data_IF_280778378188
#
_entry.id   IF_280778378188
#
_cell.length_a   1.000
_cell.length_b   1.000
_cell.length_c   1.000
_cell.angle_alpha   90.00
_cell.angle_beta   90.00
_cell.angle_gamma   90.00
#
_symmetry.space_group_name_H-M   'P 1'
#
loop_
_entity.id
_entity.type
_entity.pdbx_description
1 polymer ?
#
# COMPACT_ATOMS: atom_id res chain seq x y z
N UNK A 1 -9.08 22.12 3.09
CA UNK A 1 -7.69 22.85 1.93
C UNK A 1 -7.34 21.88 0.86
N UNK A 2 -6.47 21.88 -0.04
CA UNK A 2 -6.74 21.03 -0.69
C UNK A 2 -5.44 20.34 0.59
N UNK A 3 -5.31 18.70 0.08
CA UNK A 3 -5.30 18.01 0.95
C UNK A 3 -3.21 17.77 0.05
N UNK A 4 -2.99 17.41 1.37
CA UNK A 4 -1.18 17.37 0.86
C UNK A 4 -0.22 16.58 -0.60
N UNK A 5 0.34 16.81 -0.84
CA UNK A 5 0.65 16.76 -2.32
C UNK A 5 1.12 15.23 -2.04
N UNK A 6 0.98 14.59 -3.18
CA UNK A 6 0.83 12.74 -3.46
C UNK A 6 2.00 12.16 -2.63
N UNK A 7 3.19 12.86 -3.08
CA UNK A 7 4.11 12.59 -2.36
C UNK A 7 4.63 12.51 -0.65
N UNK A 8 3.71 13.56 -0.34
CA UNK A 8 3.88 13.59 0.90
C UNK A 8 2.83 12.32 1.98
N UNK A 9 1.73 12.33 1.29
CA UNK A 9 0.74 11.24 1.84
C UNK A 9 1.28 10.21 0.98
N UNK A 10 1.85 9.36 0.49
CA UNK A 10 2.81 8.15 -0.11
C UNK A 10 3.62 8.18 1.30
N UNK A 11 4.73 8.67 1.04
CA UNK A 11 5.58 9.20 2.31
C UNK A 11 5.18 8.39 3.86
N UNK A 12 4.07 9.44 3.89
CA UNK A 12 3.01 9.23 5.82
C UNK A 12 2.66 7.94 5.42
N UNK A 13 2.00 7.09 4.16
CA UNK A 13 1.36 5.48 3.87
C UNK A 13 2.59 4.90 4.33
N UNK A 14 3.51 4.73 3.59
CA UNK A 14 4.87 3.85 3.76
C UNK A 14 5.29 3.96 5.05
N UNK A 15 5.58 4.88 5.86
CA UNK A 15 6.30 4.97 7.02
C UNK A 15 4.95 4.61 7.91
N UNK A 16 3.77 4.49 7.54
CA UNK A 16 2.86 3.79 8.98
C UNK A 16 2.49 4.73 9.73
N UNK A 17 2.69 5.84 9.14
CA UNK A 17 2.00 6.85 10.36
C UNK A 17 0.82 7.52 9.97
N UNK A 18 -0.05 7.01 8.76
CA UNK A 18 -1.31 7.74 8.17
C UNK A 18 -2.22 7.43 9.21
N UNK A 19 -2.75 6.48 9.46
CA UNK A 19 -3.63 5.82 10.81
C UNK A 19 -3.34 7.12 12.39
N UNK A 20 -2.27 7.79 11.92
CA UNK A 20 -2.28 8.63 13.03
C UNK A 20 -2.42 10.08 12.73
N UNK A 21 -1.86 10.40 11.91
CA UNK A 21 -2.39 11.51 11.03
C UNK A 21 -3.69 11.49 9.73
N UNK A 22 -4.28 11.49 10.39
CA UNK A 22 -5.86 12.16 9.62
C UNK A 22 -5.69 13.60 8.90
N UNK A 23 -4.72 14.58 9.33
CA UNK A 23 -4.35 15.57 8.64
C UNK A 23 -3.81 15.14 7.28
N UNK A 24 -3.43 14.48 6.83
CA UNK A 24 -2.17 14.54 5.76
C UNK A 24 -3.58 14.19 4.60
N UNK A 25 -5.10 13.87 4.75
CA UNK A 25 -5.98 13.78 3.73
C UNK A 25 -6.86 15.24 4.18
N UNK A 26 -6.65 16.27 4.87
CA UNK A 26 -7.48 17.24 5.53
C UNK A 26 -8.78 17.02 6.75
N UNK A 27 -8.61 15.73 7.06
CA UNK A 27 -9.64 15.09 8.38
C UNK A 27 -9.03 15.82 9.25
N UNK A 28 -9.96 16.32 10.52
CA UNK A 28 -9.63 16.37 12.05
C UNK A 28 -9.44 14.64 12.83
N UNK A 29 -10.38 14.09 12.37
CA UNK A 29 -9.87 13.00 12.71
C UNK A 29 -10.54 11.77 11.61
N UNK A 30 -10.18 10.43 12.16
CA UNK A 30 -10.94 9.46 11.75
C UNK A 30 -12.14 9.01 12.78
N UNK A 31 -13.19 10.52 13.16
CA UNK A 31 -14.69 10.05 14.05
C UNK A 31 -15.35 9.93 12.63
N UNK A 32 -16.54 8.79 12.59
CA UNK A 32 -17.67 8.94 11.88
C UNK A 32 -18.35 10.21 11.55
N UNK A 33 -18.57 11.20 12.27
CA UNK A 33 -18.50 12.56 12.80
C UNK A 33 -17.74 13.45 11.76
N UNK A 34 -16.62 13.14 11.99
CA UNK A 34 -15.71 14.02 11.20
C UNK A 34 -15.56 13.54 9.28
N UNK A 35 -16.05 12.73 9.20
CA UNK A 35 -16.35 11.39 7.81
C UNK A 35 -17.49 12.58 7.53
N UNK A 36 -18.49 12.19 7.92
CA UNK A 36 -20.00 12.52 7.57
C UNK A 36 -19.64 14.27 7.36
N UNK A 37 -19.11 15.21 8.10
CA UNK A 37 -18.77 16.41 8.31
C UNK A 37 -17.76 17.00 6.71
N UNK A 38 -17.14 15.94 6.76
CA UNK A 38 -16.49 15.90 5.44
C UNK A 38 -16.61 15.24 3.84
N UNK A 39 -17.86 14.86 4.10
CA UNK A 39 -18.38 14.52 2.65
C UNK A 39 -17.81 12.77 2.20
N UNK A 40 -17.33 12.06 3.04
CA UNK A 40 -17.41 10.78 2.95
C UNK A 40 -18.60 10.29 2.95
N UNK A 41 -18.68 9.31 1.89
CA UNK A 41 -19.22 8.26 1.65
C UNK A 41 -19.67 7.05 2.24
N UNK A 42 -21.01 6.46 2.98
CA UNK A 42 -20.49 5.51 3.39
C UNK A 42 -21.29 4.36 2.56
N UNK A 43 -20.52 3.34 2.69
CA UNK A 43 -20.64 2.11 1.92
C UNK A 43 -20.52 0.88 3.06
N UNK A 44 -21.13 -0.43 2.53
CA UNK A 44 -21.81 -1.10 3.86
C UNK A 44 -22.87 -0.91 4.96
N UNK A 45 -22.90 -1.57 5.82
CA UNK A 45 -23.62 -1.33 7.02
C UNK A 45 -22.99 -1.44 7.84
N UNK A 46 -23.56 -0.41 9.11
CA UNK A 46 -22.73 -0.09 10.44
C UNK A 46 -22.60 -1.21 11.17
N UNK A 47 -23.44 -2.11 11.21
CA UNK A 47 -23.64 -3.43 12.28
C UNK A 47 -22.53 -4.19 11.46
N UNK A 48 -22.09 -4.22 10.31
CA UNK A 48 -21.47 -5.26 9.29
C UNK A 48 -19.55 -4.75 9.25
N UNK A 49 -18.44 -5.03 8.53
CA UNK A 49 -17.56 -4.24 7.92
C UNK A 49 -17.81 -3.29 6.74
N UNK A 50 -17.88 -2.10 7.19
CA UNK A 50 -17.58 -1.24 5.85
C UNK A 50 -16.73 -0.04 6.24
N UNK A 51 -16.93 0.76 4.95
CA UNK A 51 -16.10 2.02 4.58
C UNK A 51 -16.61 3.39 4.65
N UNK A 52 -15.64 4.29 4.75
CA UNK A 52 -16.29 5.51 4.11
C UNK A 52 -15.13 5.45 3.02
N UNK A 53 -15.29 6.32 1.91
CA UNK A 53 -15.20 6.61 0.90
C UNK A 53 -15.27 7.92 -0.06
N UNK A 54 -13.61 8.16 -0.41
CA UNK A 54 -14.33 9.86 -0.75
C UNK A 54 -12.76 9.73 -1.92
N UNK A 55 -13.30 10.37 -3.17
CA UNK A 55 -12.15 11.38 -4.11
C UNK A 55 -11.22 12.34 -3.81
N UNK A 56 -9.84 12.26 -3.51
CA UNK A 56 -9.50 13.54 -3.13
C UNK A 56 -8.70 13.68 -4.06
N UNK A 57 -8.05 15.37 -4.21
CA UNK A 57 -7.27 16.00 -5.70
C UNK A 57 -6.30 16.24 -5.16
N UNK A 58 -4.91 16.11 -5.47
CA UNK A 58 -3.96 15.85 -5.10
C UNK A 58 -3.03 16.75 -5.80
N UNK A 59 -1.63 17.07 -5.76
CA UNK A 59 -1.06 17.93 -6.57
C UNK A 59 0.61 16.36 -6.62
N UNK A 60 0.68 16.23 -8.03
CA UNK A 60 2.20 15.20 -8.37
C UNK A 60 2.60 16.30 -10.27
N UNK A 61 3.73 16.27 -9.90
CA UNK A 61 4.75 16.74 -10.45
C UNK A 61 4.20 17.95 -11.34
N UNK A 62 3.43 18.91 -10.56
CA UNK A 62 3.09 20.00 -11.31
C UNK A 62 1.33 19.36 -12.17
N UNK A 63 0.80 18.99 -12.09
CA UNK A 63 -0.51 17.95 -12.03
C UNK A 63 -1.45 17.75 -11.04
N UNK A 64 -2.98 18.12 -11.25
CA UNK A 64 -3.61 17.22 -10.18
C UNK A 64 -4.06 16.25 -10.08
N UNK A 65 -4.23 15.27 -9.62
CA UNK A 65 -4.74 13.97 -10.08
C UNK A 65 -5.79 13.74 -9.07
N UNK A 66 -6.20 12.48 -9.00
CA UNK A 66 -7.72 12.21 -8.49
C UNK A 66 -6.87 10.50 -7.68
N UNK A 67 -7.25 10.29 -6.38
CA UNK A 67 -7.21 9.11 -5.41
C UNK A 67 -8.23 9.00 -4.90
N UNK A 68 -8.43 7.69 -4.40
CA UNK A 68 -9.53 7.43 -3.78
C UNK A 68 -8.99 6.71 -2.47
N UNK A 69 -9.34 7.74 -1.27
CA UNK A 69 -9.26 7.04 0.00
C UNK A 69 -10.72 6.32 0.62
N UNK A 70 -10.00 4.96 1.21
CA UNK A 70 -10.89 4.02 1.72
C UNK A 70 -10.63 4.13 3.43
N UNK A 71 -11.91 4.09 4.37
CA UNK A 71 -11.54 4.13 5.48
C UNK A 71 -12.46 3.06 6.20
N UNK A 72 -12.00 1.58 6.69
CA UNK A 72 -12.40 0.79 7.01
C UNK A 72 -13.05 0.98 8.46
N UNK A 73 -14.03 0.15 9.13
CA UNK A 73 -14.68 0.12 10.42
C UNK A 73 -14.98 -1.28 10.38
N UNK A 74 -15.14 -1.53 11.44
CA UNK A 74 -15.78 -2.86 12.34
C UNK A 74 -16.71 -2.62 13.57
N UNK A 75 -17.42 -2.51 14.03
CA UNK A 75 -18.12 -2.00 15.24
C UNK A 75 -18.02 -0.86 15.47
N UNK A 76 -17.63 0.05 14.62
CA UNK A 76 -17.35 1.53 14.76
C UNK A 76 -15.69 1.33 15.47
N UNK A 77 -14.92 0.62 15.32
CA UNK A 77 -13.35 0.65 15.01
C UNK A 77 -12.86 0.84 14.00
N UNK A 78 -12.04 1.66 14.03
CA UNK A 78 -11.40 1.84 12.76
C UNK A 78 -10.06 1.02 12.78
N UNK A 79 -10.24 0.05 11.35
CA UNK A 79 -9.64 -1.18 10.86
C UNK A 79 -7.94 -0.76 10.73
N UNK A 80 -8.74 -0.14 9.42
CA UNK A 80 -7.41 0.04 8.46
C UNK A 80 -7.54 1.05 7.84
N UNK A 81 -6.61 1.91 6.93
CA UNK A 81 -6.79 2.70 5.70
C UNK A 81 -6.40 2.58 4.00
N UNK A 82 -6.65 2.94 3.39
CA UNK A 82 -6.57 2.50 1.99
C UNK A 82 -6.57 3.59 1.15
N UNK A 83 -5.34 3.75 -0.08
CA UNK A 83 -5.69 4.43 -0.86
C UNK A 83 -5.70 3.90 -2.53
N UNK A 84 -6.26 3.99 -3.43
CA UNK A 84 -6.35 3.78 -4.53
C UNK A 84 -5.88 4.70 -5.48
N UNK A 85 -4.57 4.64 -6.38
CA UNK A 85 -4.40 5.63 -7.03
C UNK A 85 -4.12 5.26 -8.84
N UNK A 86 -4.85 6.54 -8.88
CA UNK A 86 -5.03 6.87 -10.15
C UNK A 86 -4.61 7.97 -10.82
N UNK A 87 -3.66 7.97 -11.65
CA UNK A 87 -2.78 7.47 -12.21
C UNK A 87 -1.87 6.29 -11.80
N UNK A 88 -1.96 5.24 -12.30
CA UNK A 88 -1.28 3.70 -10.86
C UNK A 88 0.62 4.44 -10.98
N UNK A 89 0.85 4.11 -9.92
CA UNK A 89 2.48 4.62 -9.48
C UNK A 89 3.15 3.05 -9.86
N UNK A 90 4.43 2.72 -10.59
CA UNK A 90 5.21 1.83 -10.38
C UNK A 90 5.82 1.77 -8.77
N UNK A 91 5.94 0.32 -9.00
CA UNK A 91 5.84 -0.17 -7.59
C UNK A 91 7.34 -0.08 -7.08
N UNK A 92 8.48 0.09 -8.26
CA UNK A 92 9.42 0.50 -8.10
C UNK A 92 10.17 1.93 -7.19
N UNK A 93 9.25 2.63 -7.65
CA UNK A 93 9.39 4.41 -7.67
C UNK A 93 8.91 3.96 -5.82
N UNK A 94 7.49 3.49 -5.54
CA UNK A 94 7.41 3.28 -4.28
C UNK A 94 8.62 2.63 -3.11
N UNK A 95 9.34 1.77 -3.72
CA UNK A 95 10.35 1.07 -3.33
C UNK A 95 11.87 1.90 -3.11
N UNK A 96 11.87 2.44 -3.56
CA UNK A 96 13.36 3.32 -3.67
C UNK A 96 12.59 4.53 -2.85
N UNK A 97 11.57 5.43 -3.19
CA UNK A 97 11.10 6.21 -1.63
C UNK A 97 10.89 5.83 -0.19
N UNK A 98 10.59 4.84 -0.51
CA UNK A 98 10.51 4.14 1.65
C UNK A 98 12.16 3.72 1.68
N UNK A 99 12.66 3.70 0.76
CA UNK A 99 14.08 3.05 0.96
C UNK A 99 14.54 4.82 1.87
N UNK A 100 14.52 5.72 0.56
CA UNK A 100 14.83 7.05 1.29
C UNK A 100 14.57 7.55 2.32
N UNK A 101 13.42 7.20 2.57
CA UNK A 101 12.85 8.06 3.81
C UNK A 101 13.60 6.90 5.10
N UNK A 102 13.45 5.50 5.32
CA UNK A 102 14.40 4.84 6.10
C UNK A 102 15.32 5.09 6.48
N UNK A 103 16.47 5.58 5.44
CA UNK A 103 18.16 6.11 5.40
C UNK A 103 18.19 7.28 6.01
N UNK A 104 16.84 8.60 6.33
CA UNK A 104 16.79 9.71 7.50
C UNK A 104 16.65 9.35 8.56
N UNK A 105 15.50 7.98 8.78
CA UNK A 105 15.05 7.97 10.34
C UNK A 105 15.79 6.34 10.93
N UNK A 106 16.84 5.64 10.40
CA UNK A 106 17.35 4.96 11.30
C UNK A 106 17.11 3.41 11.32
N UNK A 107 15.63 3.41 10.86
CA UNK A 107 14.58 2.62 11.01
C UNK A 107 14.85 1.12 10.23
N UNK A 108 14.59 -0.25 10.79
CA UNK A 108 15.25 -1.65 10.25
C UNK A 108 14.51 -1.62 8.88
N UNK A 109 14.64 -1.90 7.59
CA UNK A 109 14.45 -2.46 6.42
C UNK A 109 13.46 -3.75 6.63
N UNK A 110 11.93 -3.82 6.53
CA UNK A 110 11.32 -5.17 6.30
C UNK A 110 10.60 -4.96 5.30
N UNK A 111 10.99 -5.76 4.36
CA UNK A 111 10.42 -5.90 2.87
C UNK A 111 9.60 -7.14 2.63
N UNK A 112 8.64 -7.88 3.15
CA UNK A 112 8.33 -9.48 2.27
C UNK A 112 7.73 -8.80 0.82
N UNK A 113 7.86 -9.79 0.27
CA UNK A 113 6.96 -9.85 -1.29
C UNK A 113 6.55 -11.12 -1.59
N UNK A 114 5.15 -11.13 -1.97
CA UNK A 114 4.66 -11.87 -2.27
C UNK A 114 3.94 -11.75 -3.54
N UNK A 115 3.33 -12.79 -4.43
CA UNK A 115 3.13 -13.24 -5.31
C UNK A 115 1.88 -14.14 -6.12
N UNK A 116 1.37 -13.65 -7.03
CA UNK A 116 0.29 -14.82 -7.48
C UNK A 116 1.26 -16.06 -8.31
N UNK A 117 0.62 -17.15 -8.69
CA UNK A 117 1.40 -17.81 -9.13
C UNK A 117 1.75 -17.82 -11.24
N UNK A 118 0.68 -16.60 -11.56
CA UNK A 118 1.07 -16.55 -12.72
C UNK A 118 1.80 -15.16 -12.79
N UNK A 119 2.12 -14.71 -11.82
CA UNK A 119 3.49 -13.57 -11.31
C UNK A 119 2.70 -12.07 -12.04
N UNK A 120 1.12 -12.11 -12.36
CA UNK A 120 0.87 -11.08 -12.62
C UNK A 120 0.80 -9.80 -11.92
N UNK A 121 -0.13 -10.36 -10.31
CA UNK A 121 -0.40 -9.86 -9.31
C UNK A 121 0.31 -10.26 -7.96
N UNK A 122 0.86 -9.33 -7.30
CA UNK A 122 1.35 -9.54 -5.63
C UNK A 122 1.42 -8.64 -5.10
N UNK A 123 1.83 -8.26 -3.64
CA UNK A 123 1.47 -7.44 -2.74
C UNK A 123 3.03 -7.03 -2.05
N UNK A 124 3.33 -6.37 -1.75
CA UNK A 124 4.79 -6.05 -0.98
C UNK A 124 3.97 -5.14 0.76
N UNK A 125 4.26 -5.79 1.26
CA UNK A 125 4.35 -5.64 2.77
C UNK A 125 5.86 -5.01 3.25
N UNK A 126 5.50 -3.66 3.53
CA UNK A 126 6.33 -2.57 3.85
C UNK A 126 6.57 -2.82 5.35
N UNK A 127 7.49 -2.87 6.51
CA UNK A 127 7.23 -2.62 8.06
C UNK A 127 6.45 -3.35 8.81
N UNK A 128 6.01 -4.40 8.65
CA UNK A 128 4.79 -5.31 8.74
C UNK A 128 3.17 -4.58 9.19
N UNK A 129 3.34 -3.49 8.40
CA UNK A 129 2.08 -2.01 8.96
C UNK A 129 1.38 -1.32 7.65
N UNK A 130 2.20 -1.80 6.19
CA UNK A 130 1.87 -1.22 5.18
C UNK A 130 1.77 -2.18 4.37
N UNK A 131 0.84 -2.20 3.46
CA UNK A 131 0.80 -3.01 2.18
C UNK A 131 0.51 -2.33 1.15
N UNK A 132 1.21 -2.88 -0.01
CA UNK A 132 0.97 -2.41 -1.24
C UNK A 132 0.66 -3.86 -2.41
N UNK A 133 -0.84 -3.47 -2.52
CA UNK A 133 -1.11 -4.32 -3.94
C UNK A 133 -1.02 -3.80 -5.04
N UNK A 134 -0.51 -4.97 -6.11
CA UNK A 134 0.16 -4.59 -7.20
C UNK A 134 -0.34 -5.05 -8.42
N UNK A 135 -0.56 -4.91 -9.66
CA UNK A 135 -0.61 -5.88 -11.03
C UNK A 135 -0.02 -5.47 -12.12
N UNK A 136 0.15 -6.58 -12.94
CA UNK A 136 0.87 -6.05 -14.56
C UNK A 136 -0.34 -6.42 -15.60
N UNK A 137 -0.52 -5.64 -15.86
CA UNK A 137 -1.65 -5.47 -16.73
C UNK A 137 -1.46 -5.64 -18.50
N UNK A 138 0.02 -5.85 -18.49
CA UNK A 138 0.65 -6.25 -19.72
C UNK A 138 2.35 -6.91 -19.72
N UNK A 139 2.18 -8.53 -20.07
CA UNK A 139 3.52 -8.58 -19.79
C UNK A 139 4.79 -8.09 -19.92
N UNK A 140 4.92 -7.05 -21.25
CA UNK A 140 5.97 -5.73 -20.81
C UNK A 140 6.15 -4.60 -20.06
N UNK A 141 4.80 -4.48 -19.65
CA UNK A 141 4.54 -3.66 -19.00
C UNK A 141 5.44 -3.32 -17.58
N UNK A 142 5.70 -2.18 -16.69
CA UNK A 142 6.20 -2.68 -15.22
C UNK A 142 4.98 -3.17 -14.29
N UNK A 143 5.19 -3.50 -13.11
CA UNK A 143 3.82 -3.84 -11.98
C UNK A 143 3.62 -2.42 -11.49
N UNK A 144 2.31 -2.01 -11.19
CA UNK A 144 1.63 -0.71 -10.78
C UNK A 144 0.75 -1.03 -9.47
N UNK A 145 1.14 -0.03 -8.68
CA UNK A 145 0.89 0.13 -7.46
C UNK A 145 -0.84 0.34 -7.50
N UNK A 146 -2.11 -0.45 -7.34
CA UNK A 146 -3.25 -0.14 -7.50
C UNK A 146 -3.87 -0.18 -5.86
N UNK A 147 -3.18 -0.31 -5.39
CA UNK A 147 -3.87 0.00 -3.73
C UNK A 147 -2.73 -0.27 -2.22
N UNK A 148 -2.31 0.89 -1.76
CA UNK A 148 -1.48 1.00 -0.59
C UNK A 148 -2.20 1.20 0.54
N UNK A 149 -2.16 0.25 1.47
CA UNK A 149 -3.17 0.20 3.22
C UNK A 149 -2.24 0.80 4.10
N UNK A 150 -2.53 1.30 5.05
CA UNK A 150 -1.84 0.83 6.21
C UNK A 150 -2.32 0.35 7.36
N UNK A 151 -1.79 -0.33 7.69
CA UNK A 151 -2.55 -1.63 8.77
C UNK A 151 -1.87 -1.44 10.02
N UNK A 152 -2.62 -1.77 11.11
CA UNK A 152 -2.18 -1.71 12.19
C UNK A 152 -1.79 -2.86 13.01
N UNK A 153 -0.15 -3.03 13.38
CA UNK A 153 0.84 -3.87 13.91
C UNK A 153 -0.21 -4.87 14.98
N UNK A 154 -1.43 -4.80 15.10
CA UNK A 154 -2.06 -5.50 16.58
C UNK A 154 -2.48 -6.79 16.57
N UNK A 155 -2.50 -8.09 17.43
CA UNK A 155 -2.78 -9.30 17.26
C UNK A 155 -4.19 -9.47 17.41
N UNK A 156 -5.24 -8.47 16.68
CA UNK A 156 -6.26 -8.46 16.17
C UNK A 156 -6.20 -9.13 14.98
N UNK A 157 -6.97 -9.94 14.62
CA UNK A 157 -7.06 -11.23 13.45
C UNK A 157 -8.07 -10.07 12.41
N UNK A 158 -9.23 -9.16 12.49
CA UNK A 158 -10.08 -8.62 11.82
C UNK A 158 -9.34 -7.49 11.35
N UNK A 159 -8.37 -7.03 12.46
CA UNK A 159 -7.23 -5.39 11.93
C UNK A 159 -6.47 -5.70 10.95
N UNK A 160 -5.89 -7.08 10.55
CA UNK A 160 -4.65 -8.04 10.04
C UNK A 160 -5.62 -8.76 8.65
N UNK A 161 -7.16 -8.69 8.33
CA UNK A 161 -7.52 -9.17 7.41
C UNK A 161 -6.76 -9.43 5.84
N UNK A 162 -6.06 -7.95 5.75
CA UNK A 162 -5.67 -7.86 4.70
C UNK A 162 -3.95 -8.70 4.20
N UNK A 163 -3.53 -8.56 5.80
CA UNK A 163 -2.23 -9.33 5.36
C UNK A 163 -2.74 -10.67 5.83
N UNK A 164 -3.46 -11.09 6.50
CA UNK A 164 -3.69 -12.36 6.64
C UNK A 164 -4.08 -13.14 5.21
N UNK A 165 -4.88 -12.63 4.35
CA UNK A 165 -5.95 -12.65 3.00
C UNK A 165 -3.94 -13.13 1.84
N UNK A 166 -3.08 -12.03 1.93
CA UNK A 166 -2.11 -12.11 1.28
C UNK A 166 -1.29 -13.43 2.09
N UNK A 167 -1.25 -13.49 2.81
CA UNK A 167 -0.33 -14.49 3.95
C UNK A 167 -1.28 -15.70 3.26
N UNK A 168 -2.01 -15.78 2.98
CA UNK A 168 -2.86 -17.22 2.96
C UNK A 168 -3.21 -17.68 1.56
N UNK A 169 -3.45 -16.43 0.46
CA UNK A 169 -3.34 -16.18 -1.06
C UNK A 169 -2.32 -16.29 -2.19
N UNK A 170 -1.45 -15.88 -1.40
CA UNK A 170 -0.18 -15.27 -2.35
C UNK A 170 1.04 -16.35 -1.55
N UNK A 171 2.37 -16.81 -2.39
CA UNK A 171 3.26 -17.07 -2.16
C UNK A 171 3.77 -16.15 -1.65
N UNK A 172 5.07 -16.13 -0.46
CA UNK A 172 6.18 -15.42 -0.74
C UNK A 172 7.38 -15.70 -2.01
N UNK A 173 8.12 -14.84 -2.34
CA UNK A 173 8.99 -14.61 -2.99
C UNK A 173 9.59 -15.73 -3.03
N UNK A 174 10.56 -15.48 -1.87
CA UNK A 174 11.18 -16.51 -1.76
C UNK A 174 11.15 -18.55 -2.35
N UNK A 175 9.56 -18.58 -1.60
CA UNK A 175 9.19 -19.69 -1.94
C UNK A 175 9.08 -19.64 -3.15
N UNK A 176 8.74 -18.70 -4.10
CA UNK A 176 7.66 -18.50 -5.46
C UNK A 176 9.31 -18.77 -6.24
N UNK A 177 10.16 -17.91 -6.35
CA UNK A 177 11.35 -18.16 -7.17
C UNK A 177 12.24 -19.50 -6.83
N UNK A 178 12.06 -20.20 -5.80
CA UNK A 178 12.47 -21.56 -5.71
C UNK A 178 11.55 -22.42 -6.47
N UNK A 179 10.46 -22.57 -6.42
CA UNK A 179 9.43 -23.66 -6.99
C UNK A 179 9.56 -22.75 -8.69
N UNK A 180 9.93 -22.03 -8.80
CA UNK A 180 9.98 -21.56 -10.24
C UNK A 180 11.55 -21.91 -10.96
N UNK A 181 11.48 -23.34 -11.19
CA UNK A 181 12.80 -24.20 -11.41
C UNK A 181 13.09 -23.83 -12.82
N UNK A 182 11.83 -23.05 -13.41
CA UNK A 182 12.30 -22.55 -15.24
C UNK A 182 12.41 -21.27 -15.45
N UNK A 183 13.52 -21.10 -15.65
CA UNK A 183 14.01 -19.84 -16.45
C UNK A 183 12.96 -18.97 -17.25
N UNK A 184 12.03 -19.97 -17.85
CA UNK A 184 11.70 -19.36 -18.60
C UNK A 184 10.20 -18.26 -18.05
N UNK A 185 9.98 -18.35 -16.71
CA UNK A 185 8.58 -17.43 -16.56
C UNK A 185 9.10 -16.07 -15.92
N UNK A 186 10.53 -16.02 -15.78
CA UNK A 186 11.13 -14.30 -15.63
C UNK A 186 10.57 -13.54 -16.15
N UNK A 187 9.43 -12.69 -15.75
CA UNK A 187 9.36 -11.76 -16.92
C UNK A 187 9.94 -10.60 -16.26
N UNK A 188 10.64 -9.11 -17.40
CA UNK A 188 11.65 -8.26 -17.32
C UNK A 188 11.25 -7.34 -16.39
N UNK A 189 9.70 -7.14 -15.74
CA UNK A 189 9.62 -6.53 -14.72
C UNK A 189 9.40 -7.42 -13.16
N UNK A 190 9.01 -8.82 -13.35
CA UNK A 190 9.90 -8.93 -11.92
C UNK A 190 11.34 -9.19 -11.70
N UNK A 191 12.39 -9.18 -12.79
CA UNK A 191 13.80 -8.99 -12.46
C UNK A 191 13.67 -7.75 -12.18
N UNK A 192 13.52 -6.54 -12.60
CA UNK A 192 13.58 -5.00 -12.14
C UNK A 192 12.78 -4.77 -10.98
N UNK A 193 11.78 -5.63 -10.59
CA UNK A 193 11.62 -5.95 -9.25
C UNK A 193 11.95 -5.93 -8.21
N UNK A 194 12.14 -7.87 -8.18
CA UNK A 194 13.31 -8.20 -7.02
C UNK A 194 14.75 -7.58 -6.94
N UNK A 195 15.58 -7.36 -8.53
CA UNK A 195 16.46 -6.30 -8.26
C UNK A 195 16.35 -5.41 -7.16
N UNK A 196 15.55 -4.05 -7.73
CA UNK A 196 15.39 -3.16 -6.94
C UNK A 196 15.25 -3.25 -5.28
N UNK A 197 14.65 -4.29 -5.24
CA UNK A 197 14.73 -4.83 -3.36
C UNK A 197 16.15 -5.38 -2.79
N UNK A 198 16.42 -6.19 -4.08
CA UNK A 198 18.22 -6.52 -3.77
C UNK A 198 19.23 -5.61 -3.32
N UNK A 199 18.89 -4.50 -4.43
CA UNK A 199 19.79 -3.16 -4.72
C UNK A 199 20.16 -2.71 -3.18
N UNK A 200 18.82 -2.63 -2.73
CA UNK A 200 18.31 -1.62 -1.19
C UNK A 200 18.98 -2.59 0.10
N UNK A 201 18.95 -3.91 0.06
CA UNK A 201 19.36 -4.63 1.13
C UNK A 201 21.17 -4.53 1.04
N UNK A 202 22.10 -4.67 -0.22
CA UNK A 202 23.09 -4.09 -0.54
C UNK A 202 23.83 -3.17 -0.35
N UNK A 203 23.06 -1.84 -0.10
CA UNK A 203 23.62 -0.72 0.43
C UNK A 203 24.07 -1.03 2.02
N UNK A 204 24.20 -2.28 2.55
CA UNK A 204 24.57 -1.97 4.10
C UNK A 204 25.79 -2.20 4.17
N UNK A 205 26.86 -1.89 2.84
CA UNK A 205 28.15 -2.10 3.55
C UNK A 205 28.63 -0.62 3.40
#
# INVERSE_FOLDING_TARGET
>A
MPVAPLSEILSTYLDGASLDNPGIIDLPSFSTAALNESNYLLVGSRDDLHFYEKELKTDYKNKTISIQNKIYYHLDKLMFIGLQIEPAIRVTTLIKKHNKNIRGNGTIKNIELYLTHDLKDGAIIFNHNTLCRFSQWTSKGAYLATTIESITNTQDELKNISLNQIKKTMNPSSATIHTSSSPLRRTPALHRLTSTITSIDATKI
#
